data_IF_918167026886
#
_entry.id   IF_918167026886
#
_cell.length_a   1.000
_cell.length_b   1.000
_cell.length_c   1.000
_cell.angle_alpha   90.00
_cell.angle_beta   90.00
_cell.angle_gamma   90.00
#
_symmetry.space_group_name_H-M   'P 1'
#
loop_
_entity.id
_entity.type
_entity.pdbx_description
1 polymer ?
#
# COMPACT_ATOMS: atom_id res chain seq x y z
N UNK A 1 -11.88 -1.17 -33.52
CA UNK A 1 -10.45 -0.40 -33.09
C UNK A 1 -10.20 -0.94 -32.04
N UNK A 2 -11.43 -1.48 -30.77
CA UNK A 2 -10.84 -2.00 -29.35
C UNK A 2 -10.41 -3.87 -29.64
N UNK A 3 -10.64 -4.55 -30.48
CA UNK A 3 -10.16 -6.01 -30.45
C UNK A 3 -9.10 -6.21 -30.58
N UNK A 4 -8.37 -5.10 -31.33
CA UNK A 4 -6.88 -5.28 -31.59
C UNK A 4 -5.65 -5.52 -30.31
N UNK A 5 -6.23 -4.42 -28.99
CA UNK A 5 -5.42 -4.12 -27.71
C UNK A 5 -5.13 -4.92 -26.83
N UNK A 6 -6.18 -6.00 -27.01
CA UNK A 6 -6.59 -7.14 -26.47
C UNK A 6 -5.62 -8.16 -26.17
N UNK A 7 -5.64 -8.44 -27.94
CA UNK A 7 -4.97 -9.55 -28.64
C UNK A 7 -3.39 -9.33 -28.30
N UNK A 8 -2.86 -8.09 -28.37
CA UNK A 8 -1.78 -7.12 -28.34
C UNK A 8 -0.96 -7.72 -26.78
N UNK A 9 -2.11 -7.61 -25.46
CA UNK A 9 -1.82 -7.62 -23.87
C UNK A 9 -1.91 -8.85 -23.90
N UNK A 10 -2.74 -9.53 -24.25
CA UNK A 10 -2.28 -11.59 -24.30
C UNK A 10 -1.30 -12.18 -25.18
N UNK A 11 -0.84 -11.13 -26.24
CA UNK A 11 0.79 -11.77 -26.60
C UNK A 11 1.58 -11.35 -26.11
N UNK A 12 1.63 -10.41 -25.11
CA UNK A 12 2.55 -9.73 -24.20
C UNK A 12 3.20 -10.64 -22.96
N UNK A 13 2.03 -11.19 -22.74
CA UNK A 13 2.07 -12.32 -21.44
C UNK A 13 2.78 -13.06 -21.82
N UNK A 14 2.45 -14.19 -22.36
CA UNK A 14 2.93 -15.26 -23.75
C UNK A 14 4.35 -15.34 -23.58
N UNK A 15 4.72 -14.08 -23.72
CA UNK A 15 6.31 -14.49 -24.52
C UNK A 15 7.25 -13.96 -22.84
N UNK A 16 6.86 -14.13 -21.76
CA UNK A 16 7.07 -13.76 -21.02
C UNK A 16 7.14 -15.41 -19.50
N UNK A 17 7.21 -16.09 -20.57
CA UNK A 17 7.25 -17.57 -19.85
C UNK A 17 8.87 -17.55 -19.84
N UNK A 18 9.37 -17.93 -19.02
CA UNK A 18 11.05 -18.42 -19.05
C UNK A 18 10.88 -19.69 -19.71
N UNK A 19 11.38 -19.93 -20.87
CA UNK A 19 11.78 -21.15 -21.10
C UNK A 19 12.62 -22.02 -20.04
N UNK A 20 12.00 -22.91 -19.41
CA UNK A 20 12.40 -23.50 -18.91
C UNK A 20 13.66 -24.33 -18.76
N UNK A 21 14.77 -23.37 -18.66
CA UNK A 21 16.21 -23.97 -19.06
C UNK A 21 16.66 -25.21 -18.09
N UNK A 22 16.09 -26.43 -19.03
CA UNK A 22 17.05 -27.91 -18.18
C UNK A 22 18.70 -27.33 -17.49
N UNK A 23 18.11 -27.25 -16.20
CA UNK A 23 19.22 -27.24 -15.40
C UNK A 23 20.19 -28.38 -15.65
N UNK A 24 21.56 -28.59 -16.03
CA UNK A 24 22.69 -29.07 -16.70
C UNK A 24 22.70 -29.79 -15.09
N UNK A 25 21.99 -31.69 -14.88
CA UNK A 25 22.57 -32.34 -13.94
C UNK A 25 23.70 -32.12 -13.56
N UNK A 26 24.57 -31.32 -12.94
CA UNK A 26 25.61 -31.34 -12.19
C UNK A 26 25.83 -32.83 -11.57
N UNK A 27 26.94 -33.57 -12.32
CA UNK A 27 27.37 -34.85 -11.18
C UNK A 27 27.05 -34.63 -9.67
N UNK A 28 26.08 -34.85 -8.92
CA UNK A 28 26.23 -34.82 -7.42
C UNK A 28 27.78 -35.38 -7.03
N UNK A 29 28.51 -34.74 -6.71
CA UNK A 29 30.20 -35.06 -6.14
C UNK A 29 29.24 -35.48 -3.98
N UNK A 30 29.01 -37.02 -4.27
CA UNK A 30 28.50 -37.36 -3.19
C UNK A 30 29.70 -37.07 -1.88
N UNK A 31 30.00 -35.89 -1.60
CA UNK A 31 29.95 -34.84 -0.34
C UNK A 31 29.25 -35.78 0.86
N UNK A 32 29.53 -36.94 1.40
CA UNK A 32 28.66 -37.63 2.69
C UNK A 32 30.12 -37.12 3.86
N UNK A 33 30.63 -35.75 3.40
CA UNK A 33 30.45 -35.35 5.07
C UNK A 33 29.58 -34.49 5.92
N UNK A 34 28.34 -35.66 6.01
CA UNK A 34 27.43 -34.87 6.67
C UNK A 34 28.45 -34.73 8.50
N UNK A 35 28.28 -33.33 8.87
CA UNK A 35 29.03 -32.99 9.99
C UNK A 35 27.79 -33.32 10.79
N UNK A 36 28.16 -34.55 11.80
CA UNK A 36 27.61 -34.76 13.34
C UNK A 36 28.03 -33.62 13.86
N UNK A 37 27.69 -32.84 14.82
CA UNK A 37 28.47 -32.15 16.05
C UNK A 37 28.29 -33.40 17.04
N UNK A 38 29.06 -33.53 17.59
CA UNK A 38 29.87 -34.38 18.82
C UNK A 38 28.83 -33.92 20.17
N UNK A 39 28.50 -32.80 20.09
CA UNK A 39 27.35 -32.64 21.45
C UNK A 39 26.22 -32.14 21.08
N UNK A 40 25.26 -33.24 21.38
CA UNK A 40 24.13 -33.00 20.88
C UNK A 40 22.89 -31.72 21.44
N UNK A 41 23.62 -30.95 22.31
CA UNK A 41 23.10 -29.85 22.72
C UNK A 41 23.26 -28.51 21.54
N UNK A 42 24.37 -29.29 20.41
CA UNK A 42 24.47 -28.25 19.58
C UNK A 42 23.46 -28.17 18.47
N UNK A 43 22.85 -29.27 18.29
CA UNK A 43 21.43 -29.81 17.85
C UNK A 43 20.49 -28.89 18.47
N UNK A 44 20.40 -27.90 18.52
CA UNK A 44 19.28 -27.21 19.20
C UNK A 44 18.10 -27.04 17.65
N UNK A 45 17.61 -28.65 17.99
CA UNK A 45 16.49 -28.70 17.02
C UNK A 45 15.28 -27.23 17.84
N UNK A 46 15.58 -26.12 16.96
CA UNK A 46 14.70 -25.39 17.68
C UNK A 46 13.03 -25.77 17.17
N UNK A 47 12.56 -26.24 17.93
CA UNK A 47 10.41 -26.45 17.61
C UNK A 47 10.71 -25.39 17.52
N UNK A 48 10.56 -24.96 16.27
CA UNK A 48 10.02 -24.25 15.41
C UNK A 48 8.62 -24.12 15.72
N UNK A 49 7.66 -23.96 17.02
CA UNK A 49 6.24 -24.17 16.87
C UNK A 49 5.66 -22.79 16.02
N UNK A 50 5.13 -23.44 14.43
CA UNK A 50 4.38 -22.79 13.36
C UNK A 50 3.77 -21.77 13.81
N UNK A 51 4.10 -20.53 13.83
CA UNK A 51 2.85 -19.68 14.12
C UNK A 51 2.31 -19.29 12.74
N UNK A 52 1.29 -19.79 12.94
CA UNK A 52 0.24 -19.24 11.76
C UNK A 52 -0.86 -18.25 11.62
N UNK A 53 -0.78 -17.25 12.52
CA UNK A 53 -1.30 -16.13 12.60
C UNK A 53 -0.05 -14.80 12.88
N UNK A 54 -0.47 -13.55 12.20
CA UNK A 54 0.22 -12.20 12.56
C UNK A 54 -1.07 -11.73 12.71
N UNK A 55 -0.72 -10.10 13.29
CA UNK A 55 -1.41 -9.21 13.37
C UNK A 55 -0.48 -8.41 13.55
N UNK A 56 -0.66 -6.89 12.82
CA UNK A 56 -0.22 -5.69 13.42
C UNK A 56 -0.11 -4.46 12.51
N UNK A 57 0.63 -3.41 12.51
CA UNK A 57 0.53 -2.19 12.09
C UNK A 57 1.45 -1.90 10.54
N UNK A 58 0.89 -1.30 9.70
CA UNK A 58 1.51 -0.89 8.87
C UNK A 58 1.92 0.80 8.69
N UNK A 59 2.77 1.48 8.79
CA UNK A 59 2.98 2.73 8.03
C UNK A 59 3.81 3.11 6.78
N UNK A 60 2.55 3.96 6.14
CA UNK A 60 2.71 4.04 4.85
C UNK A 60 3.67 5.07 4.14
N UNK A 61 4.18 5.17 3.50
CA UNK A 61 5.08 6.55 2.65
C UNK A 61 4.52 6.41 1.20
N UNK A 62 4.26 7.90 1.19
CA UNK A 62 4.42 7.42 -0.84
C UNK A 62 4.32 9.01 -1.28
N UNK A 63 4.42 9.15 -2.58
CA UNK A 63 4.64 10.81 -2.80
C UNK A 63 3.24 11.64 -2.80
N UNK A 64 2.06 10.55 -2.22
CA UNK A 64 1.28 11.85 -1.50
C UNK A 64 0.92 12.22 -0.29
N UNK A 65 2.24 11.41 0.77
CA UNK A 65 2.23 11.57 2.33
C UNK A 65 2.35 10.42 2.82
N UNK A 66 1.23 10.15 3.91
CA UNK A 66 1.63 9.87 5.08
C UNK A 66 0.54 9.06 5.06
N UNK A 67 0.49 7.36 4.96
CA UNK A 67 -0.57 6.61 5.82
C UNK A 67 -0.30 5.73 6.95
N UNK A 68 -1.37 4.96 7.50
CA UNK A 68 -0.86 4.03 8.56
C UNK A 68 -2.27 3.11 8.19
N UNK A 69 -1.68 1.52 8.49
CA UNK A 69 -3.06 0.65 8.52
C UNK A 69 -2.71 -0.45 9.85
N UNK A 70 -3.83 -1.09 9.79
CA UNK A 70 -3.51 -2.42 10.25
C UNK A 70 -4.07 -3.87 9.59
N UNK A 71 -3.62 -4.81 10.12
CA UNK A 71 -3.52 -6.36 9.58
C UNK A 71 -3.59 -7.72 9.93
N UNK A 72 -4.12 -8.79 9.61
CA UNK A 72 -4.17 -10.03 10.36
C UNK A 72 -4.02 -10.36 8.99
N UNK A 73 -3.34 -11.43 9.67
CA UNK A 73 -2.72 -12.67 8.14
C UNK A 73 -2.55 -14.02 8.59
N UNK A 74 -3.41 -14.76 8.31
CA UNK A 74 -3.00 -16.38 8.40
C UNK A 74 -2.76 -17.22 7.38
N UNK A 75 -2.10 -18.11 7.86
CA UNK A 75 -1.04 -19.03 7.12
C UNK A 75 -1.67 -20.54 6.92
N UNK A 76 -1.80 -20.41 5.40
CA UNK A 76 -2.76 -21.87 5.25
C UNK A 76 -1.64 -23.02 4.83
N UNK A 77 -0.56 -22.59 4.61
CA UNK A 77 0.59 -23.04 4.32
C UNK A 77 2.33 -22.47 4.80
N UNK A 78 3.11 -22.94 4.41
CA UNK A 78 4.41 -22.42 4.54
C UNK A 78 4.13 -21.29 3.58
N UNK A 79 4.18 -21.26 2.17
CA UNK A 79 4.27 -20.83 1.55
C UNK A 79 3.11 -19.81 0.63
N UNK A 80 1.73 -20.05 1.00
CA UNK A 80 0.31 -19.58 0.87
C UNK A 80 -0.08 -18.54 2.12
N UNK A 81 -0.26 -17.81 2.24
CA UNK A 81 -1.32 -16.98 3.32
C UNK A 81 -2.10 -15.37 2.87
N UNK A 82 -3.31 -15.62 3.60
CA UNK A 82 -4.49 -15.01 3.67
C UNK A 82 -4.23 -13.63 4.15
N UNK A 83 -4.64 -12.63 4.07
CA UNK A 83 -4.89 -11.37 4.71
C UNK A 83 -6.05 -10.74 4.36
N UNK A 84 -6.25 -9.70 5.82
CA UNK A 84 -7.66 -8.27 5.45
C UNK A 84 -6.61 -7.36 6.40
N UNK A 85 -6.58 -6.32 5.56
CA UNK A 85 -6.17 -5.57 6.07
C UNK A 85 -7.05 -4.14 6.17
N UNK A 86 -6.73 -3.01 6.89
CA UNK A 86 -7.23 -1.72 6.15
C UNK A 86 -5.97 -0.84 6.49
N UNK A 87 -6.32 0.06 6.15
CA UNK A 87 -5.52 1.45 5.99
C UNK A 87 -6.17 2.82 5.58
N UNK A 88 -5.18 3.90 6.19
CA UNK A 88 -5.58 5.16 5.69
C UNK A 88 -4.52 5.80 5.55
N UNK A 89 -4.88 7.26 4.01
CA UNK A 89 -3.64 7.32 3.71
C UNK A 89 -4.44 9.01 3.31
N UNK A 90 -3.34 9.66 2.71
CA UNK A 90 -3.53 11.30 2.19
C UNK A 90 -3.80 10.51 1.19
N UNK A 91 -4.71 11.77 0.07
CA UNK A 91 -4.52 11.92 -1.35
C UNK A 91 -4.23 13.12 -2.25
N UNK A 92 -3.34 13.78 -2.78
CA UNK A 92 -3.15 14.22 -3.32
C UNK A 92 -3.18 14.57 -4.44
N UNK A 93 -3.50 15.61 -5.17
CA UNK A 93 -3.32 15.93 -6.56
C UNK A 93 -2.45 16.06 -7.44
N UNK A 94 -1.60 15.48 -8.33
CA UNK A 94 -0.48 15.86 -9.10
C UNK A 94 0.26 17.13 -9.30
N UNK A 95 -0.94 17.87 -9.63
CA UNK A 95 -1.50 19.31 -9.27
C UNK A 95 -0.83 20.04 -8.24
N UNK A 96 -0.82 20.09 -6.88
CA UNK A 96 -1.24 20.35 -6.09
C UNK A 96 0.20 21.14 -5.48
N UNK A 97 0.59 22.02 -5.07
CA UNK A 97 1.71 22.96 -4.91
C UNK A 97 1.75 23.64 -3.41
N UNK A 98 2.15 23.37 -2.55
CA UNK A 98 2.38 24.12 -1.36
C UNK A 98 3.06 25.14 -1.49
N UNK A 99 2.78 26.27 -0.84
CA UNK A 99 3.34 27.51 -0.78
C UNK A 99 3.45 28.29 0.71
N UNK A 100 4.57 28.38 1.30
CA UNK A 100 4.60 28.75 2.57
C UNK A 100 4.60 30.56 2.66
N UNK A 101 4.20 30.96 3.26
CA UNK A 101 3.72 32.36 3.34
C UNK A 101 4.55 33.25 4.72
N UNK A 102 5.74 33.41 3.68
CA UNK A 102 7.12 34.28 4.31
C UNK A 102 6.56 34.87 5.66
N UNK A 103 5.57 35.08 5.82
CA UNK A 103 5.49 36.38 6.95
C UNK A 103 3.98 35.91 8.34
N UNK A 104 3.69 34.75 7.81
CA UNK A 104 2.77 34.08 8.82
C UNK A 104 3.81 32.88 9.04
N UNK A 105 4.44 32.37 8.16
CA UNK A 105 4.83 30.61 8.28
C UNK A 105 4.03 29.59 8.09
N UNK A 106 2.53 29.97 7.44
CA UNK A 106 1.45 29.32 6.90
C UNK A 106 1.58 28.46 5.65
N UNK A 107 1.60 27.39 6.01
CA UNK A 107 1.30 26.50 4.44
C UNK A 107 0.03 26.84 3.79
N UNK A 108 -0.34 27.04 2.51
CA UNK A 108 -1.53 27.33 1.41
C UNK A 108 -1.26 26.24 0.44
N UNK A 109 -1.89 25.33 0.01
CA UNK A 109 -2.38 25.06 -1.44
C UNK A 109 -3.42 25.93 -2.56
N UNK A 110 -2.80 26.27 -2.91
CA UNK A 110 -3.86 27.51 -3.93
C UNK A 110 -4.59 27.04 -4.76
N UNK A 111 -6.09 27.48 -4.81
CA UNK A 111 -6.95 26.42 -5.51
C UNK A 111 -7.44 24.89 -4.79
N UNK A 112 -6.92 24.76 -4.07
CA UNK A 112 -7.37 23.57 -3.53
C UNK A 112 -8.86 23.38 -2.62
N UNK A 113 -10.11 22.87 -3.38
CA UNK A 113 -11.29 22.97 -2.54
C UNK A 113 -11.49 21.96 -1.21
N UNK A 114 -10.57 20.44 -1.72
CA UNK A 114 -10.68 19.65 -0.92
C UNK A 114 -9.88 18.71 -0.62
N UNK A 115 -9.79 18.32 1.04
CA UNK A 115 -9.20 17.32 1.47
C UNK A 115 -9.16 15.78 1.16
N UNK A 116 -8.58 14.80 0.83
CA UNK A 116 -9.10 13.06 0.40
C UNK A 116 -8.26 12.64 1.29
N UNK A 117 -8.83 11.84 2.03
CA UNK A 117 -8.26 10.73 2.48
C UNK A 117 -8.81 9.47 1.65
N UNK A 118 -7.97 8.41 1.81
CA UNK A 118 -8.68 7.12 1.12
C UNK A 118 -8.61 6.33 2.07
N UNK A 119 -9.32 5.19 2.36
CA UNK A 119 -9.35 4.29 3.50
C UNK A 119 -9.81 2.95 2.70
N UNK A 120 -8.76 2.29 2.25
CA UNK A 120 -8.57 1.10 1.60
C UNK A 120 -9.02 -0.32 2.51
N UNK A 121 -10.06 -1.05 2.20
CA UNK A 121 -10.29 -2.14 3.25
C UNK A 121 -9.92 -3.71 2.52
N UNK A 122 -8.83 -4.62 2.60
CA UNK A 122 -8.43 -5.18 1.05
C UNK A 122 -8.39 -6.42 1.90
N UNK A 123 -9.09 -7.26 1.05
CA UNK A 123 -8.35 -8.92 1.88
C UNK A 123 -7.92 -9.74 0.04
N UNK A 124 -6.97 -10.96 0.84
CA UNK A 124 -6.03 -11.07 -0.29
C UNK A 124 -4.92 -12.16 -0.12
N UNK A 125 -4.17 -12.29 -1.02
CA UNK A 125 -3.62 -13.76 -0.61
C UNK A 125 -1.84 -12.94 -0.69
N UNK A 126 -0.94 -13.70 0.17
CA UNK A 126 0.56 -13.49 -0.01
C UNK A 126 1.18 -14.91 -0.24
N UNK A 127 2.33 -14.91 -1.60
CA UNK A 127 2.84 -15.77 -1.75
C UNK A 127 4.17 -15.46 -1.48
N UNK A 128 4.85 -16.27 -0.41
CA UNK A 128 6.53 -16.80 -0.51
C UNK A 128 7.02 -17.10 -0.91
N UNK A 129 8.13 -16.31 -1.81
CA UNK A 129 9.22 -16.32 -2.59
C UNK A 129 10.41 -17.33 -2.09
N UNK A 130 11.02 -18.45 -2.74
CA UNK A 130 12.51 -18.67 -2.41
C UNK A 130 13.10 -19.52 -0.91
N UNK A 131 11.15 -20.22 -0.53
CA UNK A 131 11.34 -21.08 1.23
C UNK A 131 12.39 -21.89 0.89
N UNK A 132 12.98 -22.49 0.03
CA UNK A 132 14.05 -23.81 -0.15
C UNK A 132 15.59 -22.64 -0.48
N UNK A 133 15.50 -21.67 -0.99
CA UNK A 133 16.59 -21.04 -0.88
C UNK A 133 17.30 -20.05 0.23
N UNK A 134 16.18 -19.78 0.53
CA UNK A 134 16.84 -18.02 1.33
C UNK A 134 16.32 -19.30 3.56
N UNK A 135 17.25 -18.60 3.91
CA UNK A 135 16.98 -18.90 5.30
C UNK A 135 15.74 -18.31 5.97
N UNK A 136 15.51 -18.68 7.17
CA UNK A 136 14.11 -18.25 7.65
C UNK A 136 13.99 -17.07 8.15
N UNK A 137 15.30 -16.65 7.94
CA UNK A 137 15.22 -14.85 8.83
C UNK A 137 14.71 -14.02 7.94
N UNK A 138 14.65 -14.27 6.68
CA UNK A 138 14.55 -13.28 5.59
C UNK A 138 13.09 -14.14 4.48
N UNK A 139 12.08 -13.62 4.49
CA UNK A 139 11.21 -14.14 3.87
C UNK A 139 10.56 -13.37 2.78
N UNK A 140 10.50 -13.56 1.34
CA UNK A 140 10.47 -12.43 0.41
C UNK A 140 9.10 -13.09 0.14
N UNK A 141 7.61 -12.34 -0.46
CA UNK A 141 6.54 -12.25 -0.91
C UNK A 141 6.64 -11.52 -1.74
N UNK A 142 5.62 -12.03 -2.72
CA UNK A 142 4.33 -11.10 -3.53
C UNK A 142 3.24 -11.29 -2.68
N UNK A 143 2.19 -9.99 -2.87
CA UNK A 143 0.58 -9.93 -2.49
C UNK A 143 0.08 -9.13 -3.25
N UNK A 144 -1.35 -9.64 -3.26
CA UNK A 144 -2.55 -8.86 -4.13
C UNK A 144 -3.82 -8.86 -3.70
N UNK A 145 -4.21 -7.82 -3.37
CA UNK A 145 -5.95 -8.32 -2.83
C UNK A 145 -6.95 -7.17 -3.14
N UNK A 146 -7.73 -7.53 -3.21
CA UNK A 146 -9.14 -6.56 -3.36
C UNK A 146 -9.86 -6.01 -2.41
N UNK A 147 -10.43 -4.77 -2.40
CA UNK A 147 -11.61 -5.17 -1.66
C UNK A 147 -12.77 -3.39 -1.79
N UNK A 148 -13.78 -3.06 -0.85
CA UNK A 148 -14.05 -2.05 -0.69
C UNK A 148 -13.34 -0.78 -0.16
N UNK A 149 -13.09 0.40 -0.91
CA UNK A 149 -12.37 1.68 -0.18
C UNK A 149 -13.27 2.65 -0.06
N UNK A 150 -13.37 3.37 0.87
CA UNK A 150 -13.39 4.75 1.37
C UNK A 150 -12.86 5.82 0.86
N UNK A 151 -13.39 7.03 0.39
CA UNK A 151 -12.81 7.69 -0.11
C UNK A 151 -13.52 8.95 1.29
N UNK A 152 -12.85 9.52 1.78
CA UNK A 152 -13.20 10.72 3.10
C UNK A 152 -13.22 11.86 2.38
N UNK A 153 -14.16 12.54 1.95
CA UNK A 153 -14.27 13.83 1.22
C UNK A 153 -14.34 15.27 2.43
N UNK A 154 -13.84 16.10 2.19
CA UNK A 154 -13.68 17.23 3.18
C UNK A 154 -13.35 18.47 2.81
N UNK A 155 -13.77 19.83 2.60
CA UNK A 155 -13.59 20.82 2.40
C UNK A 155 -12.13 21.45 3.32
N UNK A 156 -11.13 22.05 2.21
CA UNK A 156 -10.36 22.59 2.51
C UNK A 156 -10.21 24.28 2.29
N UNK A 157 -11.38 24.51 1.41
CA UNK A 157 -11.55 25.93 1.37
C UNK A 157 -12.94 26.25 1.06
N UNK A 158 -13.70 27.18 1.38
CA UNK A 158 -15.08 27.52 1.08
C UNK A 158 -14.80 28.98 0.63
N UNK A 159 -15.72 28.94 -0.21
CA UNK A 159 -16.14 30.32 -1.14
C UNK A 159 -16.67 31.37 -0.38
N UNK A 160 -15.71 32.97 -0.34
CA UNK A 160 -16.82 33.48 0.66
C UNK A 160 -16.32 34.78 -0.71
N UNK A 161 -17.81 35.31 -0.48
CA UNK A 161 -17.99 36.52 -1.66
C UNK A 161 -18.04 37.91 -0.74
N UNK A 162 -17.42 38.68 -1.04
CA UNK A 162 -17.62 40.02 -0.60
C UNK A 162 -18.48 41.07 -2.18
N UNK A 163 -18.85 42.08 -1.56
CA UNK A 163 -19.66 43.02 -2.67
C UNK A 163 -19.14 44.37 -1.99
N UNK A 164 -18.22 44.53 -2.85
CA UNK A 164 -17.57 45.78 -2.33
C UNK A 164 -18.53 47.32 -2.81
N UNK A 165 -17.83 48.53 -2.21
CA UNK A 165 -18.96 49.54 -1.88
C UNK A 165 -19.51 50.13 -3.50
N UNK A 166 -18.64 49.43 -4.32
CA UNK A 166 -18.75 50.18 -6.11
C UNK A 166 -19.84 48.71 -6.53
N UNK A 167 -20.09 47.59 -5.64
CA UNK A 167 -21.14 46.90 -6.20
C UNK A 167 -20.18 45.65 -7.36
N UNK A 168 -19.14 46.22 -6.61
CA UNK A 168 -17.82 44.83 -7.47
C UNK A 168 -18.14 43.70 -6.68
N UNK A 169 -18.23 42.17 -7.06
CA UNK A 169 -18.06 41.20 -6.30
C UNK A 169 -16.86 40.51 -6.55
N UNK A 170 -16.63 40.15 -5.46
CA UNK A 170 -14.88 39.86 -5.35
C UNK A 170 -15.26 38.26 -4.29
N UNK A 171 -14.99 36.75 -5.30
CA UNK A 171 -14.86 35.93 -4.47
C UNK A 171 -13.35 35.30 -3.90
N UNK A 172 -13.14 35.10 -2.34
CA UNK A 172 -12.32 34.45 -2.05
C UNK A 172 -12.22 33.36 -1.75
N UNK A 173 -10.89 32.83 -1.13
CA UNK A 173 -11.39 30.99 -0.41
C UNK A 173 -10.83 31.13 0.95
N UNK A 174 -11.68 31.01 1.59
CA UNK A 174 -11.73 30.64 3.13
C UNK A 174 -10.90 29.32 3.70
N UNK A 175 -9.45 29.22 4.12
CA UNK A 175 -9.18 28.25 4.40
C UNK A 175 -9.95 27.57 5.33
N UNK A 176 -10.48 26.09 5.50
CA UNK A 176 -11.11 25.66 6.62
C UNK A 176 -10.38 25.04 7.77
N UNK A 177 -10.32 24.93 8.76
CA UNK A 177 -9.96 24.43 9.82
C UNK A 177 -9.84 22.68 9.78
N UNK A 178 -9.10 21.72 10.03
CA UNK A 178 -8.91 20.72 9.40
C UNK A 178 -10.03 19.97 10.43
N UNK A 179 -9.94 20.17 11.95
CA UNK A 179 -10.63 19.52 12.66
C UNK A 179 -12.21 20.18 12.10
N UNK A 180 -12.68 21.28 11.99
CA UNK A 180 -13.86 21.95 11.22
C UNK A 180 -13.85 20.90 10.13
N UNK A 181 -13.47 21.00 9.05
CA UNK A 181 -13.65 20.42 8.12
C UNK A 181 -13.87 18.62 8.01
N UNK A 182 -13.78 18.09 9.05
CA UNK A 182 -14.06 16.83 9.46
C UNK A 182 -15.41 16.46 9.75
N UNK A 183 -16.21 17.49 10.23
CA UNK A 183 -17.38 17.30 10.44
C UNK A 183 -18.48 17.98 9.47
N UNK A 184 -17.87 18.18 8.18
CA UNK A 184 -18.71 18.40 6.73
C UNK A 184 -18.18 17.62 5.72
N UNK A 185 -17.72 16.15 6.03
CA UNK A 185 -17.13 15.52 5.25
C UNK A 185 -18.05 14.31 4.74
N UNK A 186 -17.54 14.20 3.82
CA UNK A 186 -18.88 13.09 2.77
C UNK A 186 -17.96 11.45 2.57
N UNK A 187 -18.10 10.24 2.77
CA UNK A 187 -17.91 9.50 2.36
C UNK A 187 -18.34 8.99 1.22
N UNK A 188 -17.81 8.66 -0.49
CA UNK A 188 -17.51 7.78 -0.92
C UNK A 188 -16.75 6.97 -1.15
N UNK A 189 -17.56 5.60 -2.34
CA UNK A 189 -17.53 4.07 -1.94
C UNK A 189 -17.17 3.75 -2.99
N UNK A 190 -16.07 3.06 -3.23
CA UNK A 190 -15.47 2.68 -4.41
C UNK A 190 -15.05 0.97 -4.47
N UNK A 191 -14.47 0.26 -5.36
CA UNK A 191 -13.95 -0.89 -5.04
C UNK A 191 -12.68 -0.84 -5.84
N UNK A 192 -11.20 -1.31 -5.16
CA UNK A 192 -10.06 -1.02 -5.47
C UNK A 192 -9.23 -2.55 -5.45
N UNK A 193 -7.74 -2.79 -5.26
CA UNK A 193 -6.94 -3.31 -5.15
C UNK A 193 -5.41 -3.21 -4.70
N UNK A 194 -4.57 -3.88 -4.70
CA UNK A 194 -3.03 -3.61 -4.74
C UNK A 194 -2.75 -4.83 -4.97
N UNK A 195 -1.48 -4.62 -5.73
CA UNK A 195 -0.41 -5.54 -5.67
C UNK A 195 0.95 -5.61 -5.73
N UNK A 196 1.66 -6.09 -4.86
CA UNK A 196 2.95 -5.84 -3.81
C UNK A 196 4.01 -6.67 -3.92
N UNK A 197 4.96 -6.28 -3.54
CA UNK A 197 6.16 -7.65 -3.11
C UNK A 197 6.73 -6.26 -1.65
N UNK A 198 7.59 -7.69 -1.19
CA UNK A 198 8.25 -6.98 0.43
C UNK A 198 9.05 -8.40 0.97
N UNK A 199 9.15 -8.08 2.17
CA UNK A 199 9.79 -9.37 2.93
C UNK A 199 9.99 -8.83 4.40
N UNK A 200 10.05 -10.32 4.96
CA UNK A 200 9.62 -10.11 6.73
C UNK A 200 11.04 -10.53 6.88
N UNK A 201 11.41 -9.83 8.35
CA UNK A 201 12.65 -10.36 9.00
C UNK A 201 12.70 -10.55 10.43
N UNK A 202 13.42 -11.14 11.05
CA UNK A 202 13.56 -11.92 12.69
C UNK A 202 12.38 -12.32 13.03
N UNK A 203 11.99 -13.05 12.05
CA UNK A 203 10.61 -13.92 13.10
C UNK A 203 10.48 -15.28 13.86
N UNK A 204 11.77 -14.99 14.36
CA UNK A 204 12.54 -16.32 15.32
C UNK A 204 11.50 -15.78 16.89
N UNK A 205 11.23 -14.82 16.98
CA UNK A 205 11.28 -14.56 18.42
C UNK A 205 9.15 -14.10 18.69
N UNK A 206 8.32 -14.55 17.57
CA UNK A 206 7.04 -14.38 17.41
C UNK A 206 7.04 -12.34 17.26
N UNK A 207 7.96 -11.78 16.77
CA UNK A 207 7.70 -10.81 16.18
C UNK A 207 7.91 -10.36 14.59
N UNK A 208 7.47 -9.72 14.40
CA UNK A 208 6.99 -9.36 12.90
C UNK A 208 7.85 -8.06 12.16
N UNK A 209 8.45 -8.01 11.82
CA UNK A 209 9.18 -7.01 11.12
C UNK A 209 9.23 -6.97 9.86
N UNK A 210 9.01 -5.91 8.72
CA UNK A 210 9.08 -6.66 7.25
C UNK A 210 8.82 -4.44 6.50
N UNK A 211 9.49 -5.35 5.47
CA UNK A 211 9.32 -3.72 4.23
C UNK A 211 8.66 -4.44 2.90
N UNK A 212 7.67 -3.32 2.53
CA UNK A 212 7.22 -3.55 1.39
C UNK A 212 6.39 -2.27 0.80
N UNK A 213 6.80 -2.84 -0.80
CA UNK A 213 6.17 -1.69 -1.92
C UNK A 213 4.55 -2.19 -2.38
N UNK A 214 3.92 -0.94 -2.44
CA UNK A 214 2.86 -1.79 -2.67
C UNK A 214 2.29 -0.61 -4.02
N UNK A 215 1.51 -1.16 -4.82
CA UNK A 215 0.87 -0.23 -5.58
C UNK A 215 -0.90 -0.19 -5.63
N UNK A 216 -1.07 0.75 -5.28
CA UNK A 216 -2.77 0.87 -5.09
C UNK A 216 -3.33 1.42 -5.99
N UNK A 217 -4.65 0.56 -6.40
CA UNK A 217 -5.78 1.15 -7.68
C UNK A 217 -6.83 1.13 -7.57
N UNK A 218 -7.58 2.40 -7.36
CA UNK A 218 -9.08 2.32 -6.79
C UNK A 218 -9.81 3.48 -7.59
N UNK A 219 -10.48 2.99 -8.89
CA UNK A 219 -10.67 3.79 -9.47
C UNK A 219 -12.34 4.38 -9.17
N UNK A 220 -12.94 5.79 -9.43
CA UNK A 220 -13.84 5.92 -8.82
C UNK A 220 -14.42 6.70 -10.61
N UNK A 221 -15.46 6.60 -11.27
CA UNK A 221 -16.05 6.79 -12.42
C UNK A 221 -16.46 8.36 -12.23
N UNK A 222 -17.07 9.01 -11.04
CA UNK A 222 -17.26 9.83 -11.10
C UNK A 222 -16.39 11.60 -11.15
N UNK A 223 -14.92 10.83 -10.43
CA UNK A 223 -14.13 12.14 -10.45
C UNK A 223 -14.78 12.81 -8.46
N UNK A 224 -13.47 13.10 -8.09
CA UNK A 224 -13.93 13.83 -7.27
C UNK A 224 -12.89 15.21 -7.32
N UNK A 225 -13.74 16.43 -7.20
CA UNK A 225 -12.50 17.63 -7.26
C UNK A 225 -11.31 17.87 -6.37
N UNK A 226 -10.46 17.74 -6.21
CA UNK A 226 -9.13 18.07 -5.64
C UNK A 226 -8.70 19.93 -5.47
N UNK A 227 -8.62 19.93 -6.74
CA UNK A 227 -8.14 21.65 -7.17
C UNK A 227 -9.13 22.28 -8.08
N UNK A 228 -9.54 23.23 -8.25
CA UNK A 228 -11.05 24.11 -8.63
C UNK A 228 -10.38 23.41 -10.36
N UNK A 229 -11.52 22.94 -10.67
CA UNK A 229 -11.65 22.41 -11.88
C UNK A 229 -10.91 21.19 -12.64
N UNK A 230 -10.28 19.94 -11.64
CA UNK A 230 -9.64 19.25 -11.33
C UNK A 230 -10.17 18.01 -10.90
N UNK A 231 -10.57 17.44 -10.98
CA UNK A 231 -10.93 15.69 -10.86
C UNK A 231 -10.19 14.28 -10.83
N UNK A 232 -10.17 13.90 -9.81
CA UNK A 232 -9.08 12.85 -9.42
C UNK A 232 -10.17 11.81 -9.59
N UNK A 233 -9.95 11.10 -10.51
CA UNK A 233 -10.98 9.75 -10.98
C UNK A 233 -10.42 8.24 -10.55
N UNK A 234 -8.93 8.04 -10.13
CA UNK A 234 -7.54 7.25 -9.54
C UNK A 234 -7.51 7.56 -8.13
N UNK A 235 -7.45 6.45 -7.12
CA UNK A 235 -7.31 6.99 -6.20
C UNK A 235 -6.36 5.80 -5.85
N UNK A 236 -5.28 6.32 -5.17
CA UNK A 236 -4.12 5.35 -4.68
C UNK A 236 -2.68 5.69 -5.01
N UNK A 237 -2.07 4.75 -5.87
CA UNK A 237 -0.52 5.12 -6.30
C UNK A 237 0.73 4.00 -5.00
N UNK A 238 1.97 4.35 -5.41
CA UNK A 238 2.65 3.71 -4.95
C UNK A 238 3.21 4.13 -3.41
N UNK A 239 3.35 3.09 -2.42
CA UNK A 239 3.65 3.20 -1.24
C UNK A 239 4.46 2.23 -1.09
N UNK A 240 6.13 2.48 0.01
CA UNK A 240 6.72 1.84 0.87
C UNK A 240 6.20 1.95 1.82
N UNK A 241 5.91 0.69 2.70
CA UNK A 241 4.89 0.21 3.50
C UNK A 241 6.52 -0.27 4.87
N UNK A 242 6.49 0.02 5.61
CA UNK A 242 7.11 -0.61 7.05
C UNK A 242 5.85 -1.24 7.58
N UNK A 243 6.40 -2.81 8.08
CA UNK A 243 4.94 -3.46 8.68
C UNK A 243 5.84 -4.23 9.79
N UNK A 244 4.75 -3.88 11.07
CA UNK A 244 5.42 -4.37 12.08
C UNK A 244 4.09 -5.19 13.38
N UNK A 245 4.63 -6.23 13.67
CA UNK A 245 3.32 -6.90 14.55
C UNK A 245 4.08 -8.16 15.06
N UNK A 246 3.28 -8.95 15.41
CA UNK A 246 3.54 -10.39 16.36
C UNK A 246 2.90 -11.06 15.57
N UNK A 247 3.43 -12.37 15.79
CA UNK A 247 2.93 -14.10 15.47
C UNK A 247 2.31 -14.58 16.63
N UNK A 248 1.74 -15.41 16.22
CA UNK A 248 1.14 -16.26 17.51
C UNK A 248 0.12 -17.71 17.14
#
# INVERSE_FOLDING_TARGET
MKRCSVLLLAAVIATMVPSLSRAQEYPRRDSSMTFTPSNPDLIQKTTYEPYHNAWGFDIMLSNNGFGAGAFYRHEFSDLLSGFAQIAISDVKDDGEVEYINPYTGQSYTPYKINRLLLIPITFGMQYRLFKDDIVDNFRPYISAGVGPSMIFVSPYATPATEVGPDGSTATYYNQVDFFASLKQGQFKYAVGGYVGAGAYFGLEKGSLTGISMRYYFVPYGPGIESLQGTRINRFGGFYITLNFGSLY
#
